data_IF_852128291093
#
_entry.id   IF_852128291093
#
_cell.length_a   1.000
_cell.length_b   1.000
_cell.length_c   1.000
_cell.angle_alpha   90.00
_cell.angle_beta   90.00
_cell.angle_gamma   90.00
#
_symmetry.space_group_name_H-M   'P 1'
#
loop_
_entity.id
_entity.type
_entity.pdbx_description
1 polymer ?
#
# COMPACT_ATOMS: atom_id res chain seq x y z
N UNK A 1 -6.24 28.19 -13.66
CA UNK A 1 -7.21 28.07 -12.70
C UNK A 1 -6.55 27.40 -11.69
N UNK A 2 -6.27 28.04 -10.77
CA UNK A 2 -5.64 26.64 -9.22
C UNK A 2 -7.08 26.74 -8.66
N UNK A 3 -7.28 25.17 -8.90
CA UNK A 3 -8.85 24.71 -8.42
C UNK A 3 -7.75 24.47 -6.67
N UNK A 4 -8.42 25.51 -5.45
CA UNK A 4 -8.53 25.01 -4.63
C UNK A 4 -8.50 23.33 -4.01
N UNK A 5 -8.16 22.55 -3.01
CA UNK A 5 -7.97 21.68 -2.88
C UNK A 5 -9.50 21.53 -1.97
N UNK A 6 -10.55 20.85 -2.00
CA UNK A 6 -11.66 20.58 -1.08
C UNK A 6 -11.20 20.41 0.26
N UNK A 7 -12.17 21.18 1.30
CA UNK A 7 -11.84 21.44 2.39
C UNK A 7 -11.30 19.87 3.16
N UNK A 8 -13.16 18.98 2.91
CA UNK A 8 -12.82 17.66 2.60
C UNK A 8 -11.00 16.87 2.44
N UNK A 9 -10.72 16.97 1.30
CA UNK A 9 -9.52 16.08 1.15
C UNK A 9 -8.43 16.73 1.95
N UNK A 10 -8.31 18.52 2.32
CA UNK A 10 -7.44 18.96 3.39
C UNK A 10 -7.21 18.36 4.82
N UNK A 11 -8.87 17.75 5.28
CA UNK A 11 -9.00 17.75 6.32
C UNK A 11 -8.71 15.99 6.25
N UNK A 12 -8.49 15.33 5.47
CA UNK A 12 -7.87 13.63 5.09
C UNK A 12 -6.48 14.16 5.15
N UNK A 13 -5.79 15.09 4.07
CA UNK A 13 -4.23 14.73 4.28
C UNK A 13 -3.96 15.21 5.65
N UNK A 14 -4.23 16.51 6.23
CA UNK A 14 -3.92 16.80 7.47
C UNK A 14 -4.14 15.66 8.88
N UNK A 15 -4.85 14.36 8.26
CA UNK A 15 -5.20 13.34 9.61
C UNK A 15 -4.55 12.60 9.31
N UNK A 16 -4.24 11.74 7.77
CA UNK A 16 -3.40 10.65 7.46
C UNK A 16 -2.28 10.77 8.18
N UNK A 17 -1.31 12.18 7.70
CA UNK A 17 -0.11 12.73 7.89
C UNK A 17 -0.13 12.88 10.00
N UNK A 18 -0.92 13.46 10.44
CA UNK A 18 -0.53 13.58 12.14
C UNK A 18 -1.16 12.05 12.87
N UNK A 19 -2.07 11.05 12.08
CA UNK A 19 -2.08 9.47 12.73
C UNK A 19 -0.53 8.99 12.36
N UNK A 20 0.15 9.37 11.48
CA UNK A 20 1.17 8.28 11.14
C UNK A 20 2.11 8.79 11.98
N UNK A 21 2.12 10.31 12.60
CA UNK A 21 3.64 10.77 13.12
C UNK A 21 2.86 10.38 14.98
N UNK A 22 1.75 10.42 14.95
CA UNK A 22 1.45 10.68 16.67
C UNK A 22 0.60 9.07 16.99
N UNK A 23 -0.05 8.33 16.05
CA UNK A 23 -0.92 7.62 16.73
C UNK A 23 -2.40 8.32 16.41
N UNK A 24 -3.32 7.58 16.55
CA UNK A 24 -4.99 7.74 15.86
C UNK A 24 -4.99 8.51 17.23
N UNK A 25 -4.79 8.03 18.60
CA UNK A 25 -5.48 8.23 20.18
C UNK A 25 -4.33 9.69 19.96
N UNK A 26 -3.01 9.44 20.13
CA UNK A 26 -2.59 10.96 20.09
C UNK A 26 -2.27 12.62 19.35
N UNK A 27 -3.93 12.13 18.46
CA UNK A 27 -4.16 13.12 17.83
C UNK A 27 -5.83 13.60 18.00
N UNK A 28 -5.59 15.36 18.40
CA UNK A 28 -7.11 15.48 18.88
C UNK A 28 -7.87 15.93 17.44
N UNK A 29 -8.51 16.19 17.21
CA UNK A 29 -9.26 17.12 16.25
C UNK A 29 -8.96 18.53 15.73
N UNK A 30 -9.00 19.47 17.66
CA UNK A 30 -8.34 20.69 16.94
C UNK A 30 -7.01 20.55 16.43
N UNK A 31 -6.26 19.82 16.45
CA UNK A 31 -5.01 19.63 16.10
C UNK A 31 -5.09 19.23 14.64
N UNK A 32 -6.42 18.64 14.01
CA UNK A 32 -6.43 18.24 12.54
C UNK A 32 -6.83 18.90 12.12
N UNK A 33 -8.03 20.02 12.53
CA UNK A 33 -8.51 21.48 12.58
C UNK A 33 -7.69 22.19 12.11
N UNK A 34 -6.18 22.72 12.86
CA UNK A 34 -5.70 23.69 12.36
C UNK A 34 -4.26 23.13 11.51
N UNK A 35 -4.09 21.89 11.08
CA UNK A 35 -2.98 21.75 10.56
C UNK A 35 -3.98 21.66 8.74
N UNK A 36 -5.24 21.03 9.17
CA UNK A 36 -6.20 21.57 7.30
C UNK A 36 -6.37 23.12 7.29
N UNK A 37 -5.89 23.70 7.93
CA UNK A 37 -6.29 25.13 7.81
C UNK A 37 -8.12 25.63 8.43
N UNK A 38 -8.49 25.15 9.26
CA UNK A 38 -9.68 25.19 9.98
C UNK A 38 -9.39 26.00 11.46
N UNK A 39 -10.24 26.62 12.00
CA UNK A 39 -10.30 27.24 13.37
C UNK A 39 -10.44 26.20 14.27
N UNK A 40 -9.17 25.56 14.95
CA UNK A 40 -8.87 24.38 16.12
C UNK A 40 -10.21 24.66 17.15
N UNK A 41 -10.66 23.67 17.34
CA UNK A 41 -11.96 23.37 17.81
C UNK A 41 -13.24 24.20 17.66
N UNK A 42 -13.43 24.21 16.82
CA UNK A 42 -14.70 25.11 16.22
C UNK A 42 -15.52 24.70 15.26
N UNK A 43 -15.68 22.82 15.19
CA UNK A 43 -16.42 21.91 15.16
C UNK A 43 -16.13 21.56 13.25
N UNK A 44 -15.25 22.40 12.52
CA UNK A 44 -14.92 21.98 10.91
C UNK A 44 -14.82 20.72 10.87
N UNK A 45 -14.26 20.04 11.30
CA UNK A 45 -14.10 18.52 10.60
C UNK A 45 -15.80 18.27 10.67
N UNK A 46 -16.21 18.24 11.71
CA UNK A 46 -18.01 17.27 12.12
C UNK A 46 -18.78 17.76 10.61
N UNK A 47 -18.36 19.05 10.27
CA UNK A 47 -19.39 18.98 9.24
C UNK A 47 -19.28 18.11 8.02
N UNK A 48 -17.57 17.85 7.71
CA UNK A 48 -17.36 16.74 6.90
C UNK A 48 -16.99 15.41 7.35
N UNK A 49 -16.96 14.80 8.42
CA UNK A 49 -16.86 13.73 9.16
C UNK A 49 -17.33 13.22 10.36
N UNK A 50 -18.52 12.34 10.19
CA UNK A 50 -19.08 11.84 11.78
C UNK A 50 -18.21 11.52 13.07
N UNK A 51 -17.23 11.48 12.56
CA UNK A 51 -16.43 10.86 13.64
C UNK A 51 -15.35 11.24 13.19
N UNK A 52 -13.71 11.28 13.97
CA UNK A 52 -12.72 10.90 14.28
C UNK A 52 -12.08 9.88 12.83
N UNK A 53 -12.96 8.83 13.60
CA UNK A 53 -13.16 7.45 13.35
C UNK A 53 -13.38 6.96 12.00
N UNK A 54 -14.43 7.98 11.49
CA UNK A 54 -14.85 7.70 9.96
C UNK A 54 -13.87 8.68 9.29
N UNK A 55 -13.30 9.58 9.61
CA UNK A 55 -12.11 10.20 9.27
C UNK A 55 -10.87 9.35 8.57
N UNK A 56 -10.53 8.41 9.88
CA UNK A 56 -9.80 7.70 9.88
C UNK A 56 -9.74 6.43 8.25
N UNK A 57 -11.17 5.43 8.08
CA UNK A 57 -11.35 4.70 7.32
C UNK A 57 -11.32 5.71 6.28
N UNK A 58 -11.86 7.12 6.14
CA UNK A 58 -12.21 7.51 4.80
C UNK A 58 -10.45 7.80 4.07
N UNK A 59 -9.72 8.11 5.39
CA UNK A 59 -8.55 8.15 4.49
C UNK A 59 -7.76 7.14 4.22
N UNK A 60 -7.70 5.53 4.86
CA UNK A 60 -7.51 4.81 4.76
C UNK A 60 -8.38 4.08 3.26
N UNK A 61 -8.96 4.61 3.10
CA UNK A 61 -9.92 4.12 1.96
C UNK A 61 -9.57 4.71 0.62
N UNK A 62 -9.52 6.01 0.86
CA UNK A 62 -8.75 7.27 -0.39
C UNK A 62 -7.48 6.57 -1.12
N UNK A 63 -6.44 5.88 0.08
CA UNK A 63 -4.68 5.39 -0.24
C UNK A 63 -5.30 3.77 -1.02
N UNK A 64 -6.13 3.34 -0.43
CA UNK A 64 -6.63 2.01 -1.29
C UNK A 64 -7.29 2.35 -2.38
N UNK A 65 -8.27 2.93 -3.06
CA UNK A 65 -8.78 3.26 -3.83
C UNK A 65 -7.41 4.00 -5.23
N UNK A 66 -6.65 4.99 -4.69
CA UNK A 66 -5.91 5.13 -5.44
C UNK A 66 -4.77 3.93 -5.88
N UNK A 67 -4.19 3.08 -5.00
CA UNK A 67 -3.56 1.91 -5.38
C UNK A 67 -4.09 1.01 -6.39
N UNK A 68 -5.77 0.47 -6.08
CA UNK A 68 -6.01 -0.17 -7.30
C UNK A 68 -5.79 0.47 -8.67
N UNK A 69 -6.28 1.64 -8.51
CA UNK A 69 -5.91 2.75 -10.05
C UNK A 69 -4.71 2.81 -10.20
N UNK A 70 -3.91 2.79 -9.63
CA UNK A 70 -2.23 2.40 -10.02
C UNK A 70 -1.83 1.17 -10.49
N UNK A 71 -2.77 0.23 -10.01
CA UNK A 71 -2.73 -1.40 -10.52
C UNK A 71 -3.00 -1.61 -11.75
N UNK A 72 -4.43 -1.03 -11.92
CA UNK A 72 -5.21 -1.07 -13.10
C UNK A 72 -4.34 -0.48 -14.70
N UNK A 73 -3.64 0.45 -14.22
CA UNK A 73 -2.63 0.95 -15.06
C UNK A 73 -1.61 0.42 -15.41
N UNK A 74 -0.79 -0.38 -14.43
CA UNK A 74 -0.21 -1.50 -14.90
C UNK A 74 -0.47 -3.08 -15.47
N UNK A 75 -1.60 -3.67 -15.08
CA UNK A 75 -2.38 -4.62 -15.75
C UNK A 75 -2.66 -3.86 -17.49
N UNK A 76 -2.21 -3.06 -17.58
CA UNK A 76 -2.64 -2.78 -19.28
C UNK A 76 -1.19 -2.65 -19.56
N UNK A 77 -0.31 -3.01 -18.90
CA UNK A 77 1.29 -2.96 -19.44
C UNK A 77 1.69 -4.55 -19.68
N UNK A 78 0.71 -5.50 -18.72
CA UNK A 78 1.10 -7.10 -18.66
C UNK A 78 1.80 -7.50 -20.66
N UNK A 79 2.69 -8.32 -20.70
CA UNK A 79 3.11 -8.76 -21.75
C UNK A 79 3.75 -7.87 -22.76
N UNK A 80 4.46 -6.81 -21.99
CA UNK A 80 5.37 -6.09 -22.72
C UNK A 80 6.91 -6.88 -22.56
N UNK A 81 7.38 -7.54 -23.75
CA UNK A 81 8.53 -8.10 -23.61
C UNK A 81 8.83 -9.34 -23.68
N UNK A 82 9.60 -9.85 -22.27
CA UNK A 82 10.41 -11.13 -22.53
C UNK A 82 9.69 -11.16 -20.73
N UNK A 83 9.50 -12.45 -20.41
CA UNK A 83 9.43 -13.15 -19.08
C UNK A 83 9.98 -12.50 -18.29
N UNK A 84 11.56 -12.47 -18.29
CA UNK A 84 12.51 -11.42 -17.43
C UNK A 84 12.28 -10.03 -17.20
N UNK A 85 11.95 -9.72 -18.44
CA UNK A 85 11.71 -8.07 -18.24
C UNK A 85 10.38 -7.72 -18.10
N UNK A 86 9.23 -8.46 -18.04
CA UNK A 86 7.87 -8.53 -17.26
C UNK A 86 8.23 -8.60 -15.89
N UNK A 87 8.95 -10.26 -15.20
CA UNK A 87 9.00 -9.89 -13.74
C UNK A 87 10.27 -8.96 -12.99
N UNK A 88 10.49 -7.78 -13.61
CA UNK A 88 11.92 -7.03 -13.40
C UNK A 88 10.63 -5.85 -13.19
N UNK A 89 10.33 -5.66 -14.26
CA UNK A 89 8.83 -4.76 -14.24
C UNK A 89 7.74 -4.78 -13.11
N UNK A 90 7.26 -5.78 -12.65
CA UNK A 90 6.58 -5.88 -11.64
C UNK A 90 7.29 -6.27 -10.52
N UNK A 91 8.16 -6.65 -10.30
CA UNK A 91 8.99 -6.83 -8.99
C UNK A 91 9.23 -4.80 -8.59
N UNK A 92 9.79 -3.88 -9.63
CA UNK A 92 10.08 -2.92 -9.36
C UNK A 92 9.16 -1.89 -8.95
N UNK A 93 7.85 -2.07 -9.99
CA UNK A 93 6.38 -1.89 -9.58
C UNK A 93 6.04 -1.80 -8.32
N UNK A 94 6.18 -3.23 -7.37
CA UNK A 94 5.63 -3.47 -6.61
C UNK A 94 6.61 -2.98 -5.54
N UNK A 95 7.86 -2.36 -5.56
CA UNK A 95 8.95 -2.02 -4.55
C UNK A 95 8.33 -0.47 -4.83
N UNK A 96 8.31 0.10 -5.44
CA UNK A 96 8.12 1.59 -6.05
C UNK A 96 6.60 2.18 -5.07
N UNK A 97 5.47 1.19 -5.63
CA UNK A 97 4.61 1.05 -4.51
C UNK A 97 4.11 1.08 -2.92
N UNK A 98 5.28 -0.13 -2.83
CA UNK A 98 5.85 -0.05 -0.76
C UNK A 98 6.16 1.24 -0.37
N UNK A 99 7.60 1.78 -1.55
CA UNK A 99 7.67 3.01 -0.99
C UNK A 99 6.50 4.02 -1.07
N UNK A 100 5.76 4.42 -2.10
CA UNK A 100 4.78 5.23 -1.39
C UNK A 100 3.93 5.19 -0.90
N UNK A 101 3.90 3.85 -0.23
CA UNK A 101 2.96 3.77 0.82
C UNK A 101 3.24 3.48 2.19
N UNK A 102 4.56 3.81 2.63
CA UNK A 102 5.08 3.92 3.93
C UNK A 102 4.26 4.23 4.74
N UNK A 103 4.06 6.14 4.58
CA UNK A 103 2.75 6.31 5.57
C UNK A 103 1.65 5.82 6.25
N UNK A 104 0.73 4.99 5.18
CA UNK A 104 -0.22 4.31 5.27
C UNK A 104 -0.14 2.97 6.05
N UNK A 105 1.26 1.94 5.88
CA UNK A 105 1.72 1.02 6.32
C UNK A 105 2.17 1.53 7.82
N UNK A 106 2.30 2.33 8.20
CA UNK A 106 2.95 3.35 9.63
C UNK A 106 2.05 3.32 10.41
N UNK A 107 0.84 3.65 9.83
CA UNK A 107 -0.47 4.30 10.51
C UNK A 107 -1.22 2.82 10.48
N UNK A 108 -1.59 2.04 9.61
CA UNK A 108 -1.82 0.35 10.09
C UNK A 108 -1.21 -0.35 11.06
N UNK A 109 0.02 -0.16 11.13
CA UNK A 109 1.13 -0.52 11.75
C UNK A 109 0.45 -0.23 13.36
N UNK A 110 0.60 1.12 13.54
CA UNK A 110 0.46 1.56 14.62
C UNK A 110 -1.06 1.48 15.78
N UNK A 111 -2.18 0.91 14.56
CA UNK A 111 -3.62 0.83 14.68
C UNK A 111 -3.67 -0.80 15.16
N UNK A 112 -2.90 -1.69 14.71
CA UNK A 112 -2.92 -3.11 14.65
C UNK A 112 -3.85 -3.53 16.13
N UNK A 113 -2.72 -3.22 17.09
CA UNK A 113 -3.22 -3.32 18.68
C UNK A 113 -4.90 -2.95 18.75
N UNK A 114 -4.95 -1.36 18.65
CA UNK A 114 -6.37 -0.80 19.10
C UNK A 114 -7.42 -0.68 17.98
N UNK A 115 -6.98 -1.37 17.16
CA UNK A 115 -8.36 -1.33 15.57
C UNK A 115 -7.80 -2.76 15.02
N UNK A 116 -8.00 -3.86 15.70
CA UNK A 116 -7.10 -4.81 14.41
C UNK A 116 -8.32 -5.06 13.38
N UNK A 117 -9.07 -5.38 13.60
CA UNK A 117 -10.45 -5.29 12.62
C UNK A 117 -10.25 -4.30 11.24
N UNK A 118 -9.88 -3.08 11.23
CA UNK A 118 -9.88 -2.11 10.79
C UNK A 118 -8.60 -2.17 10.30
N UNK A 119 -7.34 -2.77 10.75
CA UNK A 119 -5.93 -3.16 9.98
C UNK A 119 -6.28 -3.96 9.31
N UNK A 120 -7.34 -5.29 9.53
CA UNK A 120 -7.11 -6.98 8.88
C UNK A 120 -7.54 -6.65 7.57
N UNK A 121 -8.94 -5.43 7.98
CA UNK A 121 -9.40 -5.62 6.36
C UNK A 121 -8.86 -4.38 5.40
N UNK A 122 -8.29 -3.34 5.61
CA UNK A 122 -7.11 -2.33 4.96
C UNK A 122 -6.69 -3.29 4.26
N UNK A 123 -5.37 -4.36 4.94
CA UNK A 123 -4.49 -5.18 4.92
C UNK A 123 -4.96 -6.69 3.87
N UNK A 124 -6.50 -7.23 3.96
CA UNK A 124 -6.79 -7.87 3.06
C UNK A 124 -7.34 -7.33 2.14
N UNK A 125 -7.62 -5.88 1.55
CA UNK A 125 -7.60 -5.26 0.40
C UNK A 125 -6.31 -4.99 -0.39
N UNK A 126 -5.24 -5.09 0.49
CA UNK A 126 -4.15 -4.79 -0.11
C UNK A 126 -3.01 -5.71 -0.35
N UNK A 127 -3.38 -6.74 0.15
CA UNK A 127 -2.49 -7.74 -0.32
C UNK A 127 -3.15 -9.22 -1.35
N UNK A 128 -4.36 -9.10 -0.83
CA UNK A 128 -5.35 -10.10 -1.05
C UNK A 128 -5.26 -9.64 -2.66
N UNK A 129 -5.99 -8.55 -3.48
CA UNK A 129 -6.10 -7.98 -4.83
C UNK A 129 -4.82 -8.28 -5.52
N UNK A 130 -3.69 -7.48 -5.02
CA UNK A 130 -1.97 -8.04 -5.67
C UNK A 130 -2.17 -9.71 -5.82
N UNK A 131 -2.45 -10.42 -5.14
CA UNK A 131 -1.78 -11.59 -4.23
C UNK A 131 -2.79 -12.66 -5.65
N UNK A 132 -3.91 -12.30 -6.04
CA UNK A 132 -4.73 -12.74 -7.25
C UNK A 132 -4.48 -12.28 -8.11
N UNK A 133 -4.43 -11.12 -8.67
CA UNK A 133 -3.90 -10.54 -9.61
C UNK A 133 -2.56 -11.36 -10.53
N UNK A 134 -1.72 -11.52 -9.27
CA UNK A 134 -0.60 -11.93 -9.74
C UNK A 134 -0.13 -13.55 -9.75
N UNK A 135 -1.10 -13.88 -9.28
CA UNK A 135 -1.48 -15.48 -8.99
C UNK A 135 -1.64 -16.16 -10.80
N UNK A 136 -2.97 -15.69 -10.91
CA UNK A 136 -3.59 -15.72 -12.22
C UNK A 136 -2.69 -14.96 -13.09
N UNK A 137 -1.73 -14.09 -13.14
CA UNK A 137 -1.25 -13.97 -14.74
C UNK A 137 0.00 -15.20 -14.44
N UNK A 138 0.34 -15.56 -13.46
CA UNK A 138 1.57 -16.62 -13.18
C UNK A 138 0.86 -18.27 -13.46
N UNK A 139 -0.44 -17.98 -13.34
CA UNK A 139 -0.56 -19.38 -13.59
C UNK A 139 -0.53 -19.44 -15.51
N UNK A 140 -0.90 -18.26 -16.41
CA UNK A 140 -1.09 -18.24 -17.44
C UNK A 140 0.28 -18.06 -18.41
N UNK A 141 1.01 -17.53 -17.32
CA UNK A 141 2.43 -17.65 -17.73
C UNK A 141 3.28 -19.21 -18.32
N UNK A 142 2.71 -19.57 -16.80
CA UNK A 142 3.75 -20.91 -16.86
C UNK A 142 2.75 -22.19 -16.78
N UNK A 143 1.38 -21.93 -17.31
CA UNK A 143 0.47 -23.24 -17.29
C UNK A 143 0.39 -23.27 -16.13
N UNK A 144 0.06 -22.96 -14.99
CA UNK A 144 0.46 -23.60 -13.22
C UNK A 144 -1.04 -24.53 -12.95
N UNK A 145 -1.27 -25.20 -12.35
CA UNK A 145 -2.26 -25.45 -11.43
C UNK A 145 -2.68 -23.89 -10.59
N UNK A 146 -4.09 -23.84 -10.23
CA UNK A 146 -4.22 -22.53 -9.05
C UNK A 146 -3.73 -22.14 -8.24
N UNK A 147 -3.54 -23.67 -7.39
CA UNK A 147 -2.88 -23.63 -6.42
C UNK A 147 -1.59 -23.26 -6.04
N UNK A 148 -0.71 -24.12 -6.96
CA UNK A 148 0.52 -23.80 -7.35
C UNK A 148 0.96 -22.34 -7.79
N UNK A 149 0.39 -22.06 -8.17
CA UNK A 149 0.72 -20.22 -8.82
C UNK A 149 -0.08 -19.11 -7.66
N UNK A 150 -1.15 -19.46 -6.79
CA UNK A 150 -0.99 -19.36 -5.58
C UNK A 150 -0.13 -19.07 -4.53
N UNK A 151 0.71 -20.27 -4.25
CA UNK A 151 1.58 -20.66 -3.52
C UNK A 151 2.83 -19.67 -3.66
N UNK A 152 3.14 -19.46 -5.49
CA UNK A 152 4.18 -18.63 -6.02
C UNK A 152 4.02 -17.24 -5.66
N UNK A 153 2.55 -17.13 -6.08
CA UNK A 153 2.77 -15.25 -5.76
C UNK A 153 2.44 -15.36 -4.32
N UNK A 154 2.12 -16.04 -3.44
CA UNK A 154 2.15 -15.18 -1.72
C UNK A 154 3.69 -15.30 -1.55
N UNK A 155 4.71 -16.06 -2.09
CA UNK A 155 6.19 -16.02 -1.69
C UNK A 155 6.93 -14.84 -2.33
N UNK A 156 6.43 -15.05 -3.38
CA UNK A 156 7.15 -13.82 -4.53
C UNK A 156 6.64 -12.41 -3.69
N UNK A 157 5.44 -12.23 -3.73
CA UNK A 157 5.46 -10.71 -3.39
C UNK A 157 5.27 -10.56 -1.74
N UNK A 158 5.34 -11.93 -0.84
CA UNK A 158 5.73 -11.71 0.35
C UNK A 158 7.27 -11.32 0.90
N UNK A 159 8.34 -11.67 -0.29
CA UNK A 159 9.48 -11.28 -0.08
C UNK A 159 10.00 -10.01 -0.35
N UNK A 160 8.92 -9.36 -1.83
CA UNK A 160 8.93 -8.16 -2.04
C UNK A 160 8.51 -6.75 -0.93
N UNK A 161 7.78 -7.45 -0.10
CA UNK A 161 7.07 -6.78 1.13
C UNK A 161 8.53 -7.19 2.97
N UNK A 162 8.98 -8.45 2.59
CA UNK A 162 9.66 -8.17 3.47
C UNK A 162 11.23 -7.79 3.70
N UNK A 163 11.26 -7.40 2.27
CA UNK A 163 12.57 -6.36 1.46
C UNK A 163 12.27 -5.22 1.94
N UNK A 164 11.14 -4.77 2.23
CA UNK A 164 10.45 -3.06 2.53
C UNK A 164 10.46 -2.79 4.27
N UNK A 165 9.89 -3.63 4.74
CA UNK A 165 9.32 -4.19 5.95
C UNK A 165 10.12 -3.23 6.91
N UNK A 166 11.99 -3.54 7.05
CA UNK A 166 12.67 -3.17 8.15
C UNK A 166 13.21 -1.82 7.99
N UNK A 167 13.02 -1.25 6.89
CA UNK A 167 12.85 0.01 6.27
C UNK A 167 12.00 0.76 6.78
N UNK A 168 10.48 0.64 6.78
CA UNK A 168 9.45 1.19 6.51
C UNK A 168 8.28 1.27 8.09
N UNK A 169 8.49 -0.08 8.41
CA UNK A 169 8.00 0.12 9.72
C UNK A 169 9.08 0.13 11.51
N UNK A 170 10.40 0.01 10.95
CA UNK A 170 11.30 -0.15 11.94
C UNK A 170 12.33 1.13 11.07
N UNK A 171 12.15 1.90 10.88
CA UNK A 171 13.31 3.10 10.41
C UNK A 171 14.53 2.21 10.21
N UNK A 172 14.89 1.01 9.63
CA UNK A 172 15.92 0.23 9.69
C UNK A 172 16.78 0.17 8.17
N UNK A 173 17.87 0.47 8.27
CA UNK A 173 18.96 0.32 7.03
C UNK A 173 18.20 -0.85 6.27
N UNK A 174 18.09 -0.94 5.06
CA UNK A 174 17.74 -1.90 4.37
C UNK A 174 19.12 -2.42 3.88
N UNK A 175 19.74 -4.03 4.31
CA UNK A 175 20.75 -4.63 4.05
C UNK A 175 21.14 -5.46 3.05
N UNK A 176 19.85 -4.93 1.72
CA UNK A 176 20.49 -5.74 0.37
C UNK A 176 19.90 -4.42 -0.34
N UNK A 177 20.49 -4.37 -1.79
CA UNK A 177 20.45 -3.64 -2.72
C UNK A 177 19.15 -3.91 -3.55
N UNK A 178 18.43 -2.80 -3.88
CA UNK A 178 17.41 -3.22 -4.36
C UNK A 178 17.50 -3.97 -5.95
N UNK A 179 18.84 -3.75 -7.04
CA UNK A 179 19.36 -4.25 -8.27
C UNK A 179 19.08 -5.63 -7.72
N UNK A 180 20.26 -6.30 -6.79
CA UNK A 180 20.79 -7.92 -6.49
C UNK A 180 19.69 -8.09 -5.95
N UNK A 181 18.56 -7.44 -5.27
CA UNK A 181 16.96 -8.05 -5.04
C UNK A 181 16.32 -8.57 -5.99
N UNK A 182 16.47 -7.63 -6.98
CA UNK A 182 15.08 -7.66 -7.93
C UNK A 182 15.75 -8.68 -9.14
N UNK A 183 16.98 -8.92 -9.30
CA UNK A 183 17.67 -9.84 -10.11
C UNK A 183 17.29 -10.95 -9.25
N UNK A 184 17.74 -11.53 -8.22
CA UNK A 184 17.71 -12.72 -7.81
C UNK A 184 16.30 -13.23 -7.37
N UNK A 185 15.34 -12.10 -7.23
CA UNK A 185 13.63 -12.50 -7.09
C UNK A 185 13.34 -13.14 -8.42
N UNK A 186 13.80 -12.19 -9.96
CA UNK A 186 13.43 -12.58 -10.81
C UNK A 186 13.76 -14.38 -11.42
N UNK A 187 15.27 -14.35 -11.05
CA UNK A 187 16.04 -15.43 -11.15
C UNK A 187 15.79 -16.74 -10.88
N UNK A 188 15.06 -16.75 -9.32
CA UNK A 188 14.28 -17.65 -8.77
C UNK A 188 12.40 -17.90 -9.39
N UNK A 189 12.06 -17.00 -9.63
CA UNK A 189 10.45 -17.17 -10.31
C UNK A 189 10.52 -17.92 -11.72
N UNK A 190 11.91 -17.21 -12.45
CA UNK A 190 12.01 -18.05 -13.78
C UNK A 190 12.05 -19.34 -13.63
N UNK A 191 13.06 -19.81 -12.79
CA UNK A 191 13.28 -21.17 -12.44
C UNK A 191 12.25 -21.93 -12.21
N UNK A 192 11.12 -21.42 -11.11
CA UNK A 192 9.67 -22.23 -10.95
C UNK A 192 8.69 -22.17 -12.18
N UNK A 193 9.36 -21.01 -12.88
CA UNK A 193 7.52 -21.41 -14.73
C UNK A 193 8.65 -21.96 -15.30
N UNK A 194 9.82 -22.11 -15.60
CA UNK A 194 10.23 -23.08 -16.56
C UNK A 194 10.84 -24.61 -15.90
N UNK A 195 10.08 -25.69 -16.88
CA UNK A 195 9.90 -26.78 -16.41
C UNK A 195 11.31 -27.57 -16.03
#
# INVERSE_FOLDING_TARGET
MTTSTPTRDRIIDAAMELFGAHGFRGTSVAKIEAAAGLTPGAGGLYHHFRSKEDLLRAGIDRHLARLRALRDIRATFTGVGDLRTELTLTARYALAELDEERELLQILAAEARSRPDLVRDAVNQLLGTSQQDFAAHLADLGNLPPDRANAIAAVALGSLYSARMPRDLFNADPTLDDETFVQTWVDMLITLLTP
#
